data_IF_167887378840
#
_entry.id   IF_167887378840
#
_cell.length_a   1.000
_cell.length_b   1.000
_cell.length_c   1.000
_cell.angle_alpha   90.00
_cell.angle_beta   90.00
_cell.angle_gamma   90.00
#
_symmetry.space_group_name_H-M   'P 1'
#
loop_
_entity.id
_entity.type
_entity.pdbx_description
1 polymer ?
#
# COMPACT_ATOMS: atom_id res chain seq x y z
N UNK A 1 6.63 -24.34 21.15
CA UNK A 1 6.86 -23.00 20.60
C UNK A 1 6.06 -22.27 20.82
N UNK A 2 5.62 -21.48 22.29
CA UNK A 2 4.80 -20.73 22.09
C UNK A 2 4.95 -19.03 22.15
N UNK A 3 4.31 -18.69 20.64
CA UNK A 3 4.87 -17.66 20.12
C UNK A 3 4.02 -16.65 21.13
N UNK A 4 4.80 -15.58 22.04
CA UNK A 4 4.55 -14.70 22.76
C UNK A 4 3.83 -13.71 22.21
N UNK A 5 2.42 -13.24 22.82
CA UNK A 5 1.57 -12.58 22.64
C UNK A 5 1.98 -10.79 23.30
N UNK A 6 2.64 -10.39 22.65
CA UNK A 6 3.19 -9.20 22.73
C UNK A 6 2.89 -8.48 21.43
N UNK A 7 1.86 -7.49 21.76
CA UNK A 7 1.19 -6.24 20.93
C UNK A 7 0.59 -7.23 19.47
N UNK A 8 -0.74 -7.38 19.45
CA UNK A 8 -1.49 -7.43 18.30
C UNK A 8 -2.00 -6.43 18.02
N UNK A 9 -1.05 -5.19 17.36
CA UNK A 9 -1.78 -4.36 16.29
C UNK A 9 -2.43 -5.38 15.01
N UNK A 10 -3.39 -5.14 14.78
CA UNK A 10 -4.42 -5.89 13.94
C UNK A 10 -4.14 -5.68 12.29
N UNK A 11 -2.70 -6.19 12.18
CA UNK A 11 -2.27 -6.32 10.91
C UNK A 11 -3.50 -6.45 9.76
N UNK A 12 -3.71 -5.66 8.44
CA UNK A 12 -4.70 -5.89 7.87
C UNK A 12 -3.95 -6.01 6.42
N UNK A 13 -4.40 -6.43 5.03
CA UNK A 13 -3.88 -7.15 4.45
C UNK A 13 -4.34 -6.58 3.00
N UNK A 14 -3.79 -6.56 1.89
CA UNK A 14 -3.77 -6.55 1.15
C UNK A 14 -4.27 -7.48 -0.15
N UNK A 15 -4.82 -7.75 -0.58
CA UNK A 15 -4.21 -8.77 -1.58
C UNK A 15 -3.97 -8.03 -3.15
N UNK A 16 -3.27 -8.66 -3.88
CA UNK A 16 -2.87 -8.67 -4.95
C UNK A 16 -3.49 -9.62 -5.88
N UNK A 17 -4.43 -9.83 -6.73
CA UNK A 17 -4.45 -11.00 -7.59
C UNK A 17 -4.26 -10.26 -9.43
N UNK A 18 -3.31 -11.08 -9.77
CA UNK A 18 -2.89 -10.82 -11.42
C UNK A 18 -3.00 -11.45 -12.19
N UNK A 19 -3.24 -11.86 -13.36
CA UNK A 19 -3.84 -13.34 -14.08
C UNK A 19 -4.27 -12.70 -15.49
N UNK A 20 -4.11 -13.75 -16.31
CA UNK A 20 -4.28 -13.97 -18.01
C UNK A 20 -5.47 -14.71 -17.88
N UNK A 21 -6.48 -14.42 -18.55
CA UNK A 21 -7.74 -15.36 -19.14
C UNK A 21 -8.04 -15.34 -20.36
N UNK A 22 -8.64 -16.59 -20.44
CA UNK A 22 -9.19 -16.48 -22.36
C UNK A 22 -10.50 -15.77 -22.46
N UNK A 23 -11.19 -16.22 -21.49
CA UNK A 23 -12.55 -15.17 -21.95
C UNK A 23 -12.51 -13.86 -21.99
N UNK A 24 -12.11 -12.87 -21.11
CA UNK A 24 -12.06 -11.61 -21.63
C UNK A 24 -11.65 -11.31 -22.90
N UNK A 25 -12.12 -10.20 -23.42
CA UNK A 25 -11.92 -9.22 -24.61
C UNK A 25 -11.52 -8.59 -24.88
N UNK A 26 -11.04 -7.90 -23.80
CA UNK A 26 -10.86 -6.77 -22.90
C UNK A 26 -10.03 -6.79 -21.57
N UNK A 27 -8.87 -6.25 -21.08
CA UNK A 27 -8.54 -6.36 -20.01
C UNK A 27 -9.56 -5.61 -18.65
N UNK A 28 -9.53 -5.57 -17.64
CA UNK A 28 -10.41 -5.45 -16.03
C UNK A 28 -9.40 -5.26 -15.03
N UNK A 29 -9.63 -4.12 -14.63
CA UNK A 29 -9.10 -3.61 -13.32
C UNK A 29 -9.91 -3.37 -12.04
N UNK A 30 -9.97 -4.43 -11.16
CA UNK A 30 -10.57 -4.01 -10.18
C UNK A 30 -9.87 -3.41 -9.01
N UNK A 31 -10.48 -2.25 -8.16
CA UNK A 31 -9.96 -2.12 -6.80
C UNK A 31 -10.95 -2.12 -5.64
N UNK A 32 -10.80 -2.58 -4.74
CA UNK A 32 -12.08 -2.91 -3.80
C UNK A 32 -11.21 -2.89 -2.49
N UNK A 33 -12.12 -1.78 -1.74
CA UNK A 33 -12.04 -1.53 -0.16
C UNK A 33 -13.48 -2.06 0.58
N UNK A 34 -12.61 -3.24 1.69
CA UNK A 34 -13.98 -3.86 2.39
C UNK A 34 -14.18 -2.86 3.28
N UNK A 35 -15.35 -2.68 3.81
CA UNK A 35 -16.24 -1.75 4.87
C UNK A 35 -15.79 -2.64 6.21
N UNK A 36 -15.43 -3.45 6.55
CA UNK A 36 -14.59 -4.23 7.40
C UNK A 36 -13.67 -5.47 6.92
N UNK A 37 -12.40 -5.39 7.83
CA UNK A 37 -11.61 -6.13 7.08
C UNK A 37 -11.87 -7.82 7.53
N UNK A 38 -11.86 -8.77 6.73
CA UNK A 38 -12.49 -10.07 6.77
C UNK A 38 -11.76 -11.08 6.26
N UNK A 39 -11.32 -12.53 7.21
CA UNK A 39 -10.47 -13.34 6.57
C UNK A 39 -11.16 -13.87 5.63
N UNK A 40 -10.35 -14.21 3.95
CA UNK A 40 -11.32 -14.54 3.43
C UNK A 40 -10.48 -15.98 2.99
N UNK A 41 -10.74 -16.89 4.36
CA UNK A 41 -10.15 -18.05 4.15
C UNK A 41 -8.72 -18.37 3.37
N UNK A 42 -8.66 -19.41 2.96
CA UNK A 42 -7.14 -19.60 2.54
C UNK A 42 -6.57 -18.77 1.39
N UNK A 43 -6.78 -17.70 0.96
CA UNK A 43 -6.63 -16.45 0.43
C UNK A 43 -4.97 -15.99 0.60
N UNK A 44 -4.89 -16.01 1.53
CA UNK A 44 -3.57 -15.54 2.82
C UNK A 44 -2.88 -16.41 3.17
N UNK A 45 -1.12 -16.18 2.89
CA UNK A 45 -0.58 -17.75 3.66
C UNK A 45 -0.55 -17.24 5.34
N UNK A 46 -0.92 -16.35 5.34
CA UNK A 46 -0.98 -16.09 6.80
C UNK A 46 -2.43 -15.40 7.36
N UNK A 47 -2.57 -16.52 8.57
CA UNK A 47 -4.56 -15.66 8.63
C UNK A 47 -4.68 -14.61 9.20
N UNK A 48 -4.45 -13.41 8.16
CA UNK A 48 -4.92 -12.07 8.26
C UNK A 48 -6.11 -11.51 7.63
N UNK A 49 -6.65 -10.61 8.30
CA UNK A 49 -7.79 -10.20 7.62
C UNK A 49 -7.48 -9.25 6.49
N UNK A 50 -8.43 -9.56 5.14
CA UNK A 50 -8.30 -8.58 4.17
C UNK A 50 -9.18 -7.22 4.00
N UNK A 51 -8.15 -6.40 4.13
CA UNK A 51 -9.07 -4.95 3.38
C UNK A 51 -9.42 -4.27 2.66
N UNK A 52 -8.33 -4.86 1.46
CA UNK A 52 -8.21 -4.42 0.35
C UNK A 52 -8.01 -5.61 -0.93
N UNK A 53 -8.70 -5.60 -2.18
CA UNK A 53 -8.22 -6.06 -2.79
C UNK A 53 -8.32 -5.55 -4.49
N UNK A 54 -6.77 -5.66 -4.78
CA UNK A 54 -6.34 -5.62 -6.31
C UNK A 54 -6.48 -6.49 -7.09
N UNK A 55 -7.84 -6.43 -7.96
CA UNK A 55 -7.66 -7.87 -9.20
C UNK A 55 -7.12 -7.09 -10.80
N UNK A 56 -6.24 -8.09 -11.26
CA UNK A 56 -6.20 -7.21 -12.85
C UNK A 56 -6.40 -8.81 -13.92
N UNK A 57 -6.98 -8.50 -14.36
CA UNK A 57 -7.16 -9.63 -15.01
C UNK A 57 -7.13 -8.95 -16.52
N UNK A 58 -6.42 -9.85 -17.69
CA UNK A 58 -6.42 -9.60 -19.11
C UNK A 58 -6.03 -10.65 -19.88
N UNK A 59 -5.80 -10.22 -20.97
CA UNK A 59 -6.23 -11.36 -22.26
C UNK A 59 -4.34 -12.08 -22.42
N UNK A 60 -4.54 -13.66 -23.23
CA UNK A 60 -3.56 -14.09 -22.73
C UNK A 60 -2.34 -13.47 -23.73
N UNK A 61 -1.33 -13.64 -23.28
CA UNK A 61 0.01 -12.87 -24.16
C UNK A 61 1.03 -11.94 -23.07
N UNK A 62 0.43 -11.43 -22.03
CA UNK A 62 0.22 -10.24 -21.31
C UNK A 62 0.89 -10.26 -19.86
N UNK A 63 0.95 -12.06 -19.60
CA UNK A 63 1.44 -12.30 -18.25
C UNK A 63 2.52 -11.44 -17.70
N UNK A 64 3.82 -11.27 -18.15
CA UNK A 64 4.71 -10.63 -17.42
C UNK A 64 4.16 -9.08 -17.38
N UNK A 65 3.68 -8.39 -18.05
CA UNK A 65 3.24 -6.90 -18.26
C UNK A 65 2.27 -7.12 -16.63
N UNK A 66 1.45 -8.08 -16.55
CA UNK A 66 0.28 -7.74 -16.21
C UNK A 66 1.49 -8.21 -14.10
N UNK A 67 1.86 -9.20 -14.43
CA UNK A 67 2.89 -9.18 -13.25
C UNK A 67 3.72 -8.12 -12.95
N UNK A 68 4.36 -7.35 -13.67
CA UNK A 68 4.91 -6.31 -13.27
C UNK A 68 3.58 -4.13 -12.88
N UNK A 69 2.60 -4.96 -13.28
CA UNK A 69 1.82 -4.07 -12.56
C UNK A 69 1.63 -4.13 -11.13
N UNK A 70 1.12 -5.72 -11.08
CA UNK A 70 0.92 -6.31 -9.59
C UNK A 70 2.16 -5.98 -8.94
N UNK A 71 3.44 -6.03 -9.40
CA UNK A 71 4.31 -5.56 -8.41
C UNK A 71 4.29 -4.30 -8.03
N UNK A 72 4.09 -3.70 -9.06
CA UNK A 72 4.08 -1.93 -8.49
C UNK A 72 2.52 -1.63 -7.93
N UNK A 73 1.88 -2.17 -7.82
CA UNK A 73 0.77 -1.95 -7.06
C UNK A 73 0.86 -2.71 -5.42
N UNK A 74 1.78 -3.09 -5.16
CA UNK A 74 2.34 -4.07 -4.00
C UNK A 74 3.13 -2.77 -3.45
N UNK A 75 4.24 -2.09 -4.08
CA UNK A 75 5.03 -1.07 -3.97
C UNK A 75 4.35 -0.47 -3.47
N UNK A 76 3.11 0.54 -4.27
CA UNK A 76 1.71 1.81 -3.88
C UNK A 76 1.26 1.16 -2.59
N UNK A 77 0.67 0.02 -2.62
CA UNK A 77 0.61 -0.49 -0.98
C UNK A 77 1.16 -0.11 0.02
N UNK A 78 2.45 -0.53 0.09
CA UNK A 78 3.22 -0.46 1.13
C UNK A 78 3.63 1.17 1.65
N UNK A 79 3.21 2.03 0.49
CA UNK A 79 3.63 3.24 0.66
C UNK A 79 2.57 3.94 1.67
N UNK A 80 2.69 4.46 2.97
CA UNK A 80 1.79 4.90 4.03
C UNK A 80 1.40 5.73 3.52
N UNK A 81 1.34 6.91 2.69
CA UNK A 81 0.87 8.19 2.44
C UNK A 81 -0.53 7.83 1.52
N UNK A 82 -0.06 6.97 0.36
CA UNK A 82 -1.05 6.36 -0.31
C UNK A 82 -1.81 5.07 0.65
N UNK A 83 -1.63 4.41 1.58
CA UNK A 83 -2.34 3.29 2.04
C UNK A 83 -2.95 4.50 2.76
N UNK A 84 -3.28 5.43 3.54
CA UNK A 84 -3.98 6.60 4.28
C UNK A 84 -5.28 7.22 3.32
N UNK A 85 -4.26 7.69 2.17
CA UNK A 85 -5.36 7.88 1.15
C UNK A 85 -6.47 6.89 0.57
N UNK A 86 -6.13 5.84 0.61
CA UNK A 86 -6.96 4.56 0.37
C UNK A 86 -7.73 4.30 1.22
N UNK A 87 -7.38 4.07 2.62
CA UNK A 87 -8.98 4.35 3.64
C UNK A 87 -9.46 5.57 3.16
N UNK A 88 -9.15 6.53 3.48
CA UNK A 88 -9.94 7.87 3.20
C UNK A 88 -10.96 7.93 2.24
N UNK A 89 -10.26 7.71 1.04
CA UNK A 89 -11.05 7.55 -0.66
C UNK A 89 -12.37 7.30 -0.46
N UNK A 90 -13.32 8.48 -1.31
CA UNK A 90 -14.34 8.35 -1.79
C UNK A 90 -14.90 8.04 -3.00
N UNK A 91 -13.95 8.26 -3.70
CA UNK A 91 -14.10 8.23 -5.13
C UNK A 91 -12.74 7.51 -6.17
N UNK A 92 -12.73 7.33 -7.42
CA UNK A 92 -11.72 7.15 -7.91
C UNK A 92 -10.52 8.42 -8.29
N UNK A 93 -10.62 9.39 -8.27
CA UNK A 93 -10.05 10.51 -8.59
C UNK A 93 -9.47 10.44 -7.01
N UNK A 94 -9.78 9.80 -5.98
CA UNK A 94 -9.06 10.40 -4.41
C UNK A 94 -7.73 8.90 -5.09
N UNK A 95 -8.06 8.22 -5.18
CA UNK A 95 -6.95 7.05 -5.76
C UNK A 95 -5.61 7.42 -6.71
N UNK A 96 -6.19 8.26 -7.51
CA UNK A 96 -5.69 9.02 -8.47
C UNK A 96 -4.87 10.22 -8.20
N UNK A 97 -4.92 11.02 -7.32
CA UNK A 97 -3.93 12.01 -7.28
C UNK A 97 -3.37 11.50 -5.87
N UNK A 98 -3.60 10.57 -4.87
CA UNK A 98 -2.62 9.61 -4.06
C UNK A 98 -1.24 9.07 -5.04
N UNK A 99 -1.97 8.49 -6.40
CA UNK A 99 -0.99 7.57 -7.51
C UNK A 99 -0.40 8.93 -7.93
N UNK A 100 -0.53 9.78 -8.09
CA UNK A 100 0.51 10.93 -8.73
C UNK A 100 1.15 11.52 -7.78
N UNK A 101 1.00 11.49 -6.75
CA UNK A 101 1.75 12.14 -5.76
C UNK A 101 2.87 11.29 -5.31
N UNK A 102 2.52 9.77 -5.09
CA UNK A 102 3.61 8.77 -5.01
C UNK A 102 4.45 9.09 -6.14
N UNK A 103 3.93 9.06 -7.29
CA UNK A 103 5.24 9.10 -8.11
C UNK A 103 6.05 10.63 -8.70
N UNK A 104 5.18 11.43 -7.85
CA UNK A 104 6.08 13.01 -7.86
C UNK A 104 7.11 12.21 -6.74
N UNK A 105 6.99 11.68 -5.87
CA UNK A 105 8.23 11.46 -4.84
C UNK A 105 9.00 10.58 -5.12
N UNK A 106 8.67 9.70 -6.60
CA UNK A 106 9.30 8.56 -6.79
C UNK A 106 10.91 8.67 -7.56
N UNK A 107 11.58 8.36 -7.08
CA UNK A 107 12.72 8.55 -7.79
C UNK A 107 13.47 7.85 -8.71
N UNK A 108 13.33 8.39 -10.35
CA UNK A 108 13.90 7.51 -11.49
C UNK A 108 15.26 7.19 -11.24
N UNK A 109 15.58 6.20 -11.65
CA UNK A 109 17.17 5.86 -12.17
C UNK A 109 17.44 5.80 -13.43
N UNK A 110 17.99 6.45 -14.00
CA UNK A 110 18.40 6.37 -15.62
C UNK A 110 19.18 4.72 -15.65
N UNK A 111 18.87 3.91 -17.07
CA UNK A 111 19.55 2.68 -17.27
C UNK A 111 21.12 2.70 -17.73
N UNK A 112 21.99 2.21 -17.07
CA UNK A 112 23.30 2.35 -17.35
C UNK A 112 24.32 2.93 -16.27
N UNK A 113 24.03 3.70 -15.35
CA UNK A 113 25.08 3.72 -14.20
C UNK A 113 24.85 2.85 -12.93
N UNK A 114 24.34 2.16 -12.62
CA UNK A 114 23.87 1.35 -11.52
C UNK A 114 24.41 -0.34 -11.64
N UNK A 115 25.24 -0.62 -10.78
CA UNK A 115 25.52 -1.89 -10.99
C UNK A 115 24.95 -2.59 -9.64
N UNK A 116 24.34 -3.87 -10.41
CA UNK A 116 23.67 -4.36 -8.62
C UNK A 116 24.51 -4.70 -8.18
N UNK A 117 25.95 -5.15 -8.24
CA UNK A 117 26.89 -5.19 -7.04
C UNK A 117 27.68 -4.01 -6.18
N UNK A 118 27.17 -2.49 -6.51
CA UNK A 118 27.62 -1.90 -5.61
C UNK A 118 26.32 -1.65 -4.97
N UNK A 119 26.96 -2.11 -3.39
CA UNK A 119 25.87 -1.78 -2.12
C UNK A 119 25.54 -0.37 -2.09
N UNK A 120 24.78 0.29 -2.03
CA UNK A 120 24.11 1.53 -1.22
C UNK A 120 24.30 0.95 -0.12
N UNK A 121 24.97 2.07 1.25
CA UNK A 121 25.27 2.23 2.44
C UNK A 121 23.86 2.66 2.04
N UNK A 122 22.88 2.18 3.35
CA UNK A 122 22.07 2.86 4.36
C UNK A 122 22.46 4.25 4.52
N UNK A 123 20.88 5.08 4.13
CA UNK A 123 21.70 6.15 4.39
C UNK A 123 21.82 7.12 5.86
N UNK A 124 22.95 7.59 6.24
CA UNK A 124 23.09 7.81 8.03
C UNK A 124 21.90 8.30 8.33
N UNK A 125 21.11 9.61 8.05
CA UNK A 125 20.08 9.59 8.75
C UNK A 125 18.72 9.12 8.39
N UNK A 126 17.55 8.08 8.26
CA UNK A 126 16.73 8.03 8.05
C UNK A 126 15.83 9.94 8.26
N UNK A 127 15.24 10.27 7.18
CA UNK A 127 14.62 11.37 7.36
C UNK A 127 13.37 11.10 8.04
N UNK A 128 13.38 11.63 9.52
CA UNK A 128 12.14 11.31 10.66
C UNK A 128 11.16 11.90 9.92
N UNK A 129 9.76 10.88 9.53
CA UNK A 129 8.02 11.68 9.34
C UNK A 129 8.01 12.52 10.47
N UNK A 130 8.70 12.76 11.06
CA UNK A 130 8.12 13.36 12.21
C UNK A 130 7.45 15.28 11.77
N UNK A 131 7.40 15.38 10.44
CA UNK A 131 7.08 17.13 10.50
C UNK A 131 5.41 17.13 10.27
N UNK A 132 5.13 15.81 10.52
CA UNK A 132 3.77 16.55 10.22
C UNK A 132 2.62 15.80 11.53
N UNK A 133 3.31 15.27 12.55
CA UNK A 133 2.74 14.85 13.57
C UNK A 133 2.26 15.72 14.64
N UNK A 134 3.67 17.07 15.01
CA UNK A 134 3.65 18.23 15.26
C UNK A 134 2.23 19.04 15.27
N UNK A 135 1.58 19.04 14.43
CA UNK A 135 0.72 19.72 14.24
C UNK A 135 -0.97 19.48 14.95
N UNK A 136 -1.33 18.25 15.33
CA UNK A 136 -2.20 17.13 15.62
C UNK A 136 -1.90 17.27 17.32
N UNK A 137 -0.69 16.87 17.96
CA UNK A 137 -0.33 17.09 19.27
C UNK A 137 -0.40 18.28 20.14
N UNK A 138 -0.84 19.70 19.25
CA UNK A 138 -0.42 20.70 20.01
C UNK A 138 -2.29 21.00 20.26
N UNK A 139 -2.84 20.29 19.31
CA UNK A 139 -4.39 21.04 19.62
C UNK A 139 -5.14 20.13 20.63
N UNK A 140 -4.52 18.91 21.29
CA UNK A 140 -5.30 18.55 22.80
C UNK A 140 -5.07 19.06 24.11
N UNK A 141 -4.17 19.56 24.28
CA UNK A 141 -3.17 20.22 25.61
C UNK A 141 -4.17 21.58 26.05
N UNK A 142 -5.39 22.27 25.03
CA UNK A 142 -5.62 23.64 25.74
C UNK A 142 -7.17 23.31 26.03
N UNK A 143 -7.72 21.99 26.24
CA UNK A 143 -9.27 21.93 26.17
C UNK A 143 -9.49 21.10 27.77
N UNK A 144 -8.21 21.08 28.79
CA UNK A 144 -8.75 20.23 30.21
C UNK A 144 -7.76 21.63 31.15
N UNK A 145 -8.06 22.99 31.00
CA UNK A 145 -7.81 23.44 32.35
C UNK A 145 -9.22 24.65 32.45
N UNK A 146 -10.39 23.77 32.97
CA UNK A 146 -11.06 25.05 33.84
C UNK A 146 -11.16 24.12 35.46
N UNK A 147 -10.64 25.10 36.09
CA UNK A 147 -11.29 23.95 38.04
C UNK A 147 -12.77 24.52 37.78
N UNK A 148 -13.60 23.40 38.92
CA UNK A 148 -14.73 23.98 39.89
C UNK A 148 -14.41 24.78 40.43
#
# INVERSE_FOLDING_TARGET
MSFNSSIYIPLKTSNILVGETTFLTTQITVFIRLKEAVLLGDLTEVPVPTRFLFIHLGTIGNAAKYREIGRSMGVLMSDEVFHDVAYKARSRTDLLAGLDEFLSAATVLPPGEWDPSIRIEPPASVPSQVKNMTKLCIDEKYYNIRPR
#
